data_IF_096917610487
#
_entry.id   IF_096917610487
#
_cell.length_a   1.000
_cell.length_b   1.000
_cell.length_c   1.000
_cell.angle_alpha   90.00
_cell.angle_beta   90.00
_cell.angle_gamma   90.00
#
_symmetry.space_group_name_H-M   'P 1'
#
loop_
_entity.id
_entity.type
_entity.pdbx_description
1 polymer ?
#
# COMPACT_ATOMS: atom_id res chain seq x y z
N UNK A 1 -2.53 -9.08 -13.85
CA UNK A 1 -1.68 -9.52 -14.13
C UNK A 1 0.02 -8.73 -14.14
N UNK A 2 0.56 -9.64 -14.56
CA UNK A 2 2.27 -9.09 -14.36
C UNK A 2 3.43 -9.92 -14.96
N UNK A 3 4.75 -8.97 -15.47
CA UNK A 3 5.45 -9.91 -16.27
C UNK A 3 6.91 -10.26 -15.47
N UNK A 4 8.04 -10.19 -15.91
CA UNK A 4 9.68 -10.93 -15.38
C UNK A 4 9.91 -9.70 -14.47
N UNK A 5 9.45 -8.29 -15.04
CA UNK A 5 9.70 -7.23 -13.97
C UNK A 5 9.36 -7.00 -13.00
N UNK A 6 8.12 -7.86 -12.75
CA UNK A 6 6.79 -7.51 -11.85
C UNK A 6 6.31 -6.14 -12.00
N UNK A 7 6.43 -5.55 -13.25
CA UNK A 7 5.34 -4.40 -13.09
C UNK A 7 4.15 -5.71 -13.39
N UNK A 8 3.00 -4.27 -12.86
CA UNK A 8 2.32 -5.36 -12.46
C UNK A 8 0.22 -4.43 -13.26
N UNK A 9 -0.45 -5.01 -13.69
CA UNK A 9 -1.97 -4.59 -13.66
C UNK A 9 -2.70 -4.89 -12.98
N UNK A 10 -3.51 -4.00 -11.74
CA UNK A 10 -4.33 -4.62 -10.72
C UNK A 10 -5.95 -4.01 -11.21
N UNK A 11 -6.86 -4.44 -10.78
CA UNK A 11 -8.15 -3.94 -11.11
C UNK A 11 -8.75 -3.58 -9.79
N UNK A 12 -9.41 -3.18 -9.04
CA UNK A 12 -10.13 -2.59 -7.86
C UNK A 12 -8.99 -2.20 -6.85
N UNK A 13 -8.38 -1.51 -7.01
CA UNK A 13 -6.97 -2.07 -6.29
C UNK A 13 -7.60 -0.69 -5.04
N UNK A 14 -6.90 -1.25 -3.39
CA UNK A 14 -7.37 -0.21 -2.45
C UNK A 14 -5.64 -0.14 -2.04
N UNK A 15 -4.96 1.60 -2.42
CA UNK A 15 -3.73 2.02 -2.24
C UNK A 15 -3.94 2.40 -0.55
N UNK A 16 -2.85 2.07 0.15
CA UNK A 16 -2.98 2.54 1.68
C UNK A 16 -1.13 3.42 1.77
N UNK A 17 -1.70 4.23 1.84
CA UNK A 17 0.16 5.06 2.44
C UNK A 17 -0.54 5.47 3.82
N UNK A 18 0.59 4.78 4.44
CA UNK A 18 1.41 5.47 5.56
C UNK A 18 2.72 5.97 5.75
N UNK A 19 2.33 7.28 6.90
CA UNK A 19 3.14 8.27 7.27
C UNK A 19 2.91 8.08 8.67
N UNK A 20 4.61 8.45 8.97
CA UNK A 20 4.91 8.91 10.51
C UNK A 20 4.99 10.32 10.57
N UNK A 21 4.12 10.99 11.19
CA UNK A 21 4.49 12.87 11.69
C UNK A 21 5.39 12.64 13.19
N UNK A 22 6.07 13.52 13.89
CA UNK A 22 6.78 13.50 14.74
C UNK A 22 5.90 15.00 15.31
N UNK A 23 5.59 14.95 16.15
CA UNK A 23 4.77 16.19 17.15
C UNK A 23 6.14 16.93 17.79
N UNK A 24 6.32 18.07 17.27
CA UNK A 24 7.58 18.68 17.69
C UNK A 24 7.98 19.20 19.10
N UNK A 25 6.59 19.02 20.11
CA UNK A 25 6.77 19.32 21.35
C UNK A 25 6.68 18.62 21.93
N UNK A 26 6.45 17.00 22.06
CA UNK A 26 6.24 15.69 22.52
C UNK A 26 7.32 14.68 21.86
N UNK A 27 7.77 14.67 20.88
CA UNK A 27 8.48 14.00 20.05
C UNK A 27 7.75 12.47 19.86
N UNK A 28 6.52 12.51 20.27
CA UNK A 28 5.86 11.08 19.91
C UNK A 28 5.35 11.15 18.15
N UNK A 29 5.72 10.25 18.02
CA UNK A 29 5.23 9.24 16.26
C UNK A 29 3.81 9.19 16.22
N UNK A 30 3.49 10.04 15.36
CA UNK A 30 1.35 10.27 15.13
C UNK A 30 1.93 9.15 13.63
N UNK A 31 1.29 8.28 13.40
CA UNK A 31 1.13 7.43 12.23
C UNK A 31 -0.56 7.85 11.53
N UNK A 32 -0.20 8.26 10.77
CA UNK A 32 -1.27 8.52 10.00
C UNK A 32 -1.11 7.69 8.38
N UNK A 33 -2.87 7.23 8.12
CA UNK A 33 -3.15 6.28 6.98
C UNK A 33 -3.96 6.91 6.14
N UNK A 34 -3.93 7.17 4.46
CA UNK A 34 -4.65 7.31 3.89
C UNK A 34 -4.70 6.00 2.98
N UNK A 35 -6.17 6.20 2.25
CA UNK A 35 -6.55 5.14 1.56
C UNK A 35 -7.16 5.77 0.44
N UNK A 36 -6.93 5.02 -1.17
CA UNK A 36 -7.07 5.73 -2.48
C UNK A 36 -8.35 4.27 -2.92
N UNK A 37 -9.22 4.12 -3.35
CA UNK A 37 -9.81 2.93 -4.11
C UNK A 37 -10.01 3.58 -5.76
N UNK A 38 -9.02 2.32 -6.44
CA UNK A 38 -8.52 2.54 -7.58
C UNK A 38 -9.21 1.63 -8.72
N UNK A 39 -10.51 1.82 -9.26
CA UNK A 39 -10.72 0.68 -10.41
C UNK A 39 -9.66 -0.31 -11.62
N UNK A 40 -8.53 0.63 -11.72
CA UNK A 40 -7.18 -0.36 -12.71
C UNK A 40 -6.28 0.49 -12.33
N UNK A 41 -5.06 -0.23 -11.79
CA UNK A 41 -4.23 0.49 -11.31
C UNK A 41 -2.73 0.06 -12.20
N UNK A 42 -1.68 0.48 -12.63
CA UNK A 42 -0.73 -0.07 -13.25
C UNK A 42 0.22 0.37 -12.22
N UNK A 43 1.18 -0.96 -11.73
CA UNK A 43 2.52 -0.65 -10.79
C UNK A 43 3.82 -1.00 -11.57
N UNK A 44 4.72 -0.26 -11.70
CA UNK A 44 5.67 -0.29 -11.54
C UNK A 44 6.65 -1.54 -10.65
N UNK A 45 7.56 -2.26 -11.19
CA UNK A 45 7.90 -3.33 -10.71
C UNK A 45 9.30 -3.34 -9.81
N UNK A 46 9.88 -2.00 -10.09
CA UNK A 46 11.51 -1.67 -8.97
C UNK A 46 11.03 -1.02 -8.00
N UNK A 47 8.96 -0.52 -7.30
CA UNK A 47 8.66 -0.63 -6.44
C UNK A 47 8.58 -1.30 -5.33
N UNK A 48 8.48 -2.93 -6.52
CA UNK A 48 7.43 -4.11 -5.63
C UNK A 48 8.75 -4.75 -4.79
N UNK A 49 8.51 -4.87 -2.83
CA UNK A 49 8.98 -5.73 -2.18
C UNK A 49 8.77 -6.75 -1.81
N UNK A 50 7.67 -7.09 -1.93
CA UNK A 50 6.97 -8.34 -1.29
C UNK A 50 5.54 -8.23 -2.02
N UNK A 51 5.12 -9.37 -2.76
CA UNK A 51 3.59 -9.89 -2.82
C UNK A 51 3.25 -11.10 -2.30
N UNK A 52 2.10 -11.07 -1.44
CA UNK A 52 1.52 -11.99 -0.63
C UNK A 52 0.22 -11.98 -0.89
N UNK A 53 -0.65 -13.10 -0.37
CA UNK A 53 -1.92 -13.10 -0.61
C UNK A 53 -2.81 -12.28 0.41
N UNK A 54 -3.62 -11.58 0.56
CA UNK A 54 -4.03 -10.72 1.61
C UNK A 54 -4.21 -11.94 2.67
N UNK A 55 -3.93 -10.95 4.23
CA UNK A 55 -4.01 -11.54 5.18
C UNK A 55 -5.54 -11.91 5.35
N UNK A 56 -5.35 -13.58 5.76
CA UNK A 56 -6.84 -13.61 6.12
C UNK A 56 -7.42 -13.40 7.36
N UNK A 57 -6.93 -12.20 7.41
CA UNK A 57 -7.59 -11.58 8.92
C UNK A 57 -8.62 -10.76 8.40
N UNK A 58 -9.93 -12.29 8.38
CA UNK A 58 -11.36 -11.78 8.37
C UNK A 58 -11.90 -11.09 9.14
N UNK A 59 -13.04 -10.17 8.52
CA UNK A 59 -13.51 -9.45 9.58
C UNK A 59 -14.12 -10.18 10.64
N UNK A 60 -13.89 -9.73 12.20
CA UNK A 60 -14.60 -10.81 12.78
C UNK A 60 -14.60 -8.97 13.92
#
# INVERSE_FOLDING_TARGET
>A
AYDQHLNMVLGEAEETVTTVEIDEETYEEVYRTTKRNIPMLFVRGDGVILVSPPSMRSQI
#
